data_IF_106088742760
#
_entry.id   IF_106088742760
#
_cell.length_a   1.000
_cell.length_b   1.000
_cell.length_c   1.000
_cell.angle_alpha   90.00
_cell.angle_beta   90.00
_cell.angle_gamma   90.00
#
_symmetry.space_group_name_H-M   'P 1'
#
loop_
_entity.id
_entity.type
_entity.pdbx_description
1 polymer ?
#
# COMPACT_ATOMS: atom_id res chain seq x y z
N UNK A 1 27.78 5.27 21.09
CA UNK A 1 28.73 6.28 21.32
C UNK A 1 27.98 7.89 20.71
N UNK A 2 27.98 7.99 19.60
CA UNK A 2 27.29 9.14 19.15
C UNK A 2 26.13 9.37 19.70
N UNK A 3 25.12 8.59 20.29
CA UNK A 3 23.77 9.02 21.20
C UNK A 3 23.91 9.50 22.72
N UNK A 4 24.68 9.09 22.99
CA UNK A 4 25.06 9.58 24.32
C UNK A 4 26.02 10.60 24.04
N UNK A 5 26.69 11.24 23.29
CA UNK A 5 27.78 12.90 23.03
C UNK A 5 25.87 13.74 22.83
N UNK A 6 25.36 13.28 22.33
CA UNK A 6 23.58 13.54 21.73
C UNK A 6 22.88 14.30 23.16
N UNK A 7 22.90 13.28 24.08
CA UNK A 7 22.05 13.39 25.42
C UNK A 7 22.71 14.14 26.52
N UNK A 8 24.47 14.44 25.96
CA UNK A 8 25.25 15.06 27.05
C UNK A 8 25.17 16.27 26.45
N UNK A 9 24.96 16.66 25.21
CA UNK A 9 24.64 17.98 24.56
C UNK A 9 23.32 18.89 25.01
N UNK A 10 22.46 18.20 24.52
CA UNK A 10 21.40 18.26 25.35
C UNK A 10 20.98 18.49 26.48
N UNK A 11 21.87 17.61 27.62
CA UNK A 11 21.48 17.79 28.93
C UNK A 11 20.54 17.03 29.48
N UNK A 12 19.66 15.92 28.70
CA UNK A 12 18.60 15.44 29.36
C UNK A 12 18.43 13.95 29.11
N UNK A 13 18.03 12.73 29.05
CA UNK A 13 18.12 11.86 28.25
C UNK A 13 17.29 12.04 27.40
N UNK A 14 17.52 10.77 26.08
CA UNK A 14 16.56 11.25 25.12
C UNK A 14 16.05 9.42 24.68
N UNK A 15 16.76 8.81 25.40
CA UNK A 15 16.10 7.34 25.78
C UNK A 15 16.57 6.44 26.81
N UNK A 16 14.98 6.04 26.95
CA UNK A 16 14.76 5.14 28.16
C UNK A 16 15.18 3.41 27.67
N UNK A 17 16.37 3.06 28.47
CA UNK A 17 16.75 1.87 28.19
C UNK A 17 15.89 1.01 29.29
N UNK A 18 14.76 0.64 28.99
CA UNK A 18 13.94 -0.54 29.86
C UNK A 18 14.48 -2.57 29.63
N UNK A 19 14.25 -2.85 30.92
CA UNK A 19 14.83 -4.07 30.75
C UNK A 19 14.73 -5.08 29.13
N UNK A 20 13.78 -4.14 28.45
CA UNK A 20 12.75 -5.12 27.65
C UNK A 20 12.82 -4.12 26.18
N UNK A 21 13.18 -3.13 26.45
CA UNK A 21 13.35 -2.43 24.52
C UNK A 21 13.85 -0.84 25.20
N UNK A 22 14.39 -0.23 23.90
CA UNK A 22 14.67 0.98 24.23
C UNK A 22 13.55 1.91 23.61
N UNK A 23 13.13 2.35 24.58
CA UNK A 23 12.10 3.85 23.91
C UNK A 23 12.39 5.43 24.02
N UNK A 24 11.88 5.72 23.35
CA UNK A 24 12.27 7.64 23.63
C UNK A 24 11.85 7.83 24.75
N UNK A 25 12.05 8.57 25.20
CA UNK A 25 11.99 9.57 26.56
C UNK A 25 10.95 10.92 26.19
N UNK A 26 10.20 11.33 26.61
CA UNK A 26 9.33 12.58 26.09
C UNK A 26 10.16 13.63 25.54
N UNK A 27 11.84 13.83 26.13
CA UNK A 27 12.21 14.26 25.40
C UNK A 27 12.63 14.32 24.56
N UNK A 28 13.28 12.81 23.75
CA UNK A 28 14.12 12.29 22.43
C UNK A 28 11.99 12.42 21.73
N UNK A 29 10.89 12.65 22.44
CA UNK A 29 10.00 12.33 21.08
C UNK A 29 9.86 13.64 20.80
N UNK A 30 10.06 14.42 21.70
CA UNK A 30 10.02 16.56 21.03
C UNK A 30 11.27 16.45 20.47
N UNK A 31 13.05 16.08 20.82
CA UNK A 31 13.76 16.55 19.72
C UNK A 31 13.49 15.29 18.52
N UNK A 32 12.98 14.37 18.32
CA UNK A 32 12.87 13.82 16.65
C UNK A 32 11.89 14.36 16.11
N UNK A 33 11.03 15.45 16.16
CA UNK A 33 10.54 16.32 15.46
C UNK A 33 11.11 17.33 14.93
N UNK A 34 11.79 17.86 15.80
CA UNK A 34 12.80 18.89 14.97
C UNK A 34 14.09 18.20 13.71
N UNK A 35 14.06 17.20 14.82
CA UNK A 35 15.56 16.42 13.87
C UNK A 35 15.06 15.69 12.34
N UNK A 36 14.04 15.52 12.86
CA UNK A 36 13.22 15.28 11.13
C UNK A 36 13.14 16.41 10.16
N UNK A 37 12.67 17.59 11.22
CA UNK A 37 12.15 18.91 9.98
C UNK A 37 13.74 19.36 9.47
N UNK A 38 15.13 19.39 10.56
CA UNK A 38 15.86 19.64 9.85
C UNK A 38 16.41 18.64 8.82
N UNK A 39 16.52 17.37 9.10
CA UNK A 39 16.76 16.33 7.83
C UNK A 39 16.00 16.55 6.38
N UNK A 40 14.48 16.96 6.59
CA UNK A 40 13.45 16.59 5.57
C UNK A 40 14.01 18.56 4.95
N UNK A 41 14.70 19.06 5.98
CA UNK A 41 15.42 20.47 4.96
C UNK A 41 16.63 20.40 4.22
N UNK A 42 17.18 19.14 4.68
CA UNK A 42 19.09 19.51 4.35
C UNK A 42 18.67 18.34 2.91
N UNK A 43 17.12 17.52 2.63
CA UNK A 43 17.06 16.92 1.52
C UNK A 43 16.29 17.96 0.74
N UNK A 44 15.44 18.66 0.84
CA UNK A 44 15.17 20.06 0.64
C UNK A 44 16.15 20.62 -0.41
N UNK A 45 17.80 20.92 0.17
CA UNK A 45 18.86 21.63 -0.32
C UNK A 45 19.31 20.59 -1.64
N UNK A 46 19.29 19.31 -1.25
CA UNK A 46 19.79 18.32 -1.90
C UNK A 46 19.01 18.32 -3.20
N UNK A 47 17.48 17.90 -3.13
CA UNK A 47 16.74 18.17 -4.32
C UNK A 47 16.33 19.46 -4.82
N UNK A 48 17.01 20.63 -4.67
CA UNK A 48 17.44 21.46 -4.97
C UNK A 48 18.59 21.54 -5.89
N UNK A 49 19.63 21.00 -5.41
CA UNK A 49 20.71 21.03 -6.60
C UNK A 49 20.39 20.17 -7.46
N UNK A 50 20.03 18.73 -7.40
CA UNK A 50 19.68 17.89 -7.93
C UNK A 50 18.99 18.82 -9.06
N UNK A 51 17.54 19.64 -9.29
CA UNK A 51 17.27 20.60 -10.03
C UNK A 51 18.56 21.04 -10.79
N UNK A 52 19.04 21.55 -10.51
CA UNK A 52 19.84 22.47 -11.24
C UNK A 52 21.35 21.52 -11.90
N UNK A 53 20.98 20.00 -11.55
CA UNK A 53 21.97 18.95 -12.77
C UNK A 53 21.21 18.38 -13.47
N UNK A 54 19.47 18.71 -13.21
CA UNK A 54 18.57 17.71 -14.63
C UNK A 54 18.29 16.46 -13.92
N UNK A 55 17.05 16.08 -14.58
CA UNK A 55 16.18 15.37 -13.91
C UNK A 55 16.65 13.54 -13.99
N UNK A 56 17.66 13.30 -14.69
CA UNK A 56 18.43 12.27 -15.23
C UNK A 56 19.15 11.95 -13.79
N UNK A 57 19.79 12.15 -12.56
CA UNK A 57 20.12 11.55 -11.26
C UNK A 57 19.80 12.13 -10.28
N UNK A 58 18.96 11.65 -9.21
CA UNK A 58 18.57 11.78 -8.14
C UNK A 58 18.26 10.38 -6.97
N UNK A 59 18.15 10.84 -5.95
CA UNK A 59 17.06 9.80 -4.80
C UNK A 59 15.79 9.83 -5.26
N UNK A 60 14.75 8.69 -4.85
CA UNK A 60 13.27 8.80 -4.92
C UNK A 60 12.92 8.50 -3.58
N UNK A 61 12.61 8.15 -2.39
CA UNK A 61 12.00 7.31 -1.84
C UNK A 61 10.39 7.19 -1.56
N UNK A 62 10.00 5.58 -1.72
CA UNK A 62 8.59 5.71 -2.86
C UNK A 62 8.00 4.23 -1.73
N UNK A 63 6.80 4.99 -0.87
CA UNK A 63 5.93 3.97 -0.19
C UNK A 63 5.39 3.27 -1.25
N UNK A 64 5.02 2.10 -0.58
CA UNK A 64 3.89 1.11 -1.44
C UNK A 64 2.85 0.66 -0.63
N UNK A 65 1.78 0.44 -0.43
CA UNK A 65 0.79 -0.31 0.59
C UNK A 65 1.38 -2.12 0.18
N UNK A 66 1.40 -3.00 0.55
CA UNK A 66 1.72 -4.39 0.56
C UNK A 66 1.26 -4.99 -0.80
N UNK A 67 -0.53 -5.07 -0.78
CA UNK A 67 -1.17 -4.53 -2.47
C UNK A 67 -0.77 -4.49 -3.72
N UNK A 68 -0.09 -3.23 -3.68
CA UNK A 68 1.14 -2.53 -4.33
C UNK A 68 2.26 -3.14 -5.23
N UNK A 69 2.52 -4.25 -4.17
CA UNK A 69 3.75 -4.91 -4.21
C UNK A 69 3.72 -5.86 -5.58
N UNK A 70 2.60 -6.40 -6.15
CA UNK A 70 2.25 -7.27 -7.02
C UNK A 70 2.35 -6.48 -8.44
N UNK A 71 2.80 -5.04 -8.99
CA UNK A 71 2.51 -4.63 -9.73
C UNK A 71 3.81 -3.67 -9.92
N UNK A 72 4.39 -2.94 -8.62
CA UNK A 72 4.58 -1.78 -8.87
C UNK A 72 6.41 -1.88 -9.02
N UNK A 73 6.94 -2.80 -8.54
CA UNK A 73 7.96 -3.01 -8.96
C UNK A 73 8.68 -3.36 -10.32
N UNK A 74 7.42 -4.12 -11.51
CA UNK A 74 7.27 -3.45 -12.66
C UNK A 74 7.61 -2.41 -13.25
N UNK A 75 6.35 -1.48 -12.94
CA UNK A 75 6.32 0.02 -13.27
C UNK A 75 7.44 0.26 -13.06
N UNK A 76 8.24 0.43 -11.96
CA UNK A 76 9.67 0.79 -11.35
C UNK A 76 10.68 0.40 -12.51
N UNK A 77 10.73 -0.66 -12.43
CA UNK A 77 11.85 -1.31 -13.64
C UNK A 77 11.85 -0.96 -15.01
N UNK A 78 10.30 -0.90 -15.41
CA UNK A 78 10.41 0.50 -16.83
C UNK A 78 10.76 1.79 -16.28
N UNK A 79 10.66 1.90 -15.60
CA UNK A 79 10.88 3.96 -15.26
C UNK A 79 12.45 4.06 -15.37
N UNK A 80 12.70 2.76 -14.76
CA UNK A 80 14.79 2.78 -14.24
C UNK A 80 15.31 2.36 -15.60
N UNK A 81 14.65 1.99 -16.56
CA UNK A 81 15.55 1.63 -17.83
C UNK A 81 15.78 3.25 -18.81
N UNK A 82 14.80 3.89 -18.64
CA UNK A 82 14.52 5.18 -19.08
C UNK A 82 15.40 6.16 -18.66
N UNK A 83 15.50 5.44 -16.93
CA UNK A 83 16.23 6.79 -15.96
C UNK A 83 17.31 6.14 -15.28
N UNK A 84 18.60 5.68 -15.93
CA UNK A 84 19.48 4.75 -15.18
C UNK A 84 20.60 5.65 -13.83
N UNK A 85 20.46 7.08 -14.03
CA UNK A 85 20.89 7.49 -13.07
C UNK A 85 19.77 7.49 -11.48
N UNK A 86 19.05 7.35 -11.82
CA UNK A 86 18.13 7.39 -10.68
C UNK A 86 17.95 6.54 -9.40
N UNK A 87 18.57 6.58 -8.17
CA UNK A 87 18.60 5.88 -6.65
C UNK A 87 17.03 5.61 -6.45
N UNK A 88 16.38 4.38 -6.13
CA UNK A 88 15.05 4.41 -5.60
C UNK A 88 15.26 3.66 -4.58
N UNK A 89 14.74 3.99 -3.34
CA UNK A 89 14.22 3.55 -2.18
C UNK A 89 12.92 3.06 -1.80
N UNK A 90 12.68 1.78 -1.34
CA UNK A 90 11.15 1.06 -1.58
C UNK A 90 11.01 1.51 -0.39
N UNK A 91 10.17 1.62 0.97
CA UNK A 91 9.39 1.39 2.01
C UNK A 91 7.50 0.67 1.74
N UNK A 92 7.75 -0.56 1.95
CA UNK A 92 6.46 -1.24 1.99
C UNK A 92 5.58 -1.23 3.25
N UNK A 93 4.11 -0.86 3.94
CA UNK A 93 3.48 -1.09 4.73
C UNK A 93 1.99 -1.03 4.36
N UNK A 94 1.31 -0.92 5.81
CA UNK A 94 -0.55 -0.96 5.15
C UNK A 94 -0.73 0.55 4.94
N UNK A 95 -1.77 1.23 4.81
CA UNK A 95 -2.05 2.26 4.14
C UNK A 95 -1.41 3.54 5.42
N UNK A 96 -2.33 3.28 6.37
CA UNK A 96 -1.93 3.81 8.47
C UNK A 96 -0.55 4.70 8.23
N UNK A 97 0.80 3.49 8.23
CA UNK A 97 2.25 3.25 7.74
C UNK A 97 2.43 4.26 6.82
N UNK A 98 2.29 4.01 5.67
CA UNK A 98 2.55 5.23 4.90
C UNK A 98 1.84 6.27 4.49
N UNK A 99 0.72 6.49 5.41
CA UNK A 99 0.33 8.12 5.88
C UNK A 99 1.48 8.58 6.75
N UNK A 100 1.74 7.68 7.60
CA UNK A 100 2.63 8.46 8.56
C UNK A 100 4.27 8.91 7.88
N UNK A 101 4.69 8.00 7.48
CA UNK A 101 5.47 8.43 6.44
C UNK A 101 5.72 9.17 5.62
N UNK A 102 4.37 9.78 4.70
CA UNK A 102 4.27 11.11 3.99
C UNK A 102 4.40 11.84 5.35
N UNK A 103 3.25 11.96 6.19
CA UNK A 103 3.48 13.28 7.12
C UNK A 103 5.17 13.27 7.84
N UNK A 104 5.81 12.49 8.20
CA UNK A 104 7.07 12.53 8.58
C UNK A 104 8.45 12.78 7.40
N UNK A 105 7.60 13.02 6.01
CA UNK A 105 8.38 13.09 5.03
C UNK A 105 9.71 11.99 4.76
N UNK A 106 9.28 10.57 5.07
CA UNK A 106 10.21 9.57 5.11
C UNK A 106 10.40 9.22 3.49
N UNK A 107 9.37 9.12 2.85
CA UNK A 107 8.59 9.26 1.39
C UNK A 107 8.66 10.41 0.56
N UNK A 108 8.59 10.66 -0.41
CA UNK A 108 8.38 11.23 -1.36
C UNK A 108 7.08 10.99 -2.25
N UNK A 109 6.71 10.18 -2.65
CA UNK A 109 5.57 9.72 -3.08
C UNK A 109 5.46 8.04 -2.30
N UNK A 110 3.76 8.12 -2.55
CA UNK A 110 3.17 6.48 -2.30
C UNK A 110 2.12 6.33 -3.03
N UNK A 111 2.21 5.17 -3.16
CA UNK A 111 1.13 3.96 -4.07
C UNK A 111 0.41 3.68 -3.13
N UNK A 112 -1.15 3.71 -3.44
CA UNK A 112 -2.12 3.46 -2.65
C UNK A 112 -3.51 3.54 -3.44
N UNK A 113 -4.41 2.46 -2.49
CA UNK A 113 -5.62 2.54 -2.87
C UNK A 113 -6.67 3.40 -2.29
N UNK A 114 -6.16 4.08 -1.05
CA UNK A 114 -7.46 5.31 -0.39
C UNK A 114 -6.29 6.26 -0.04
N UNK A 115 -6.73 7.50 -0.54
CA UNK A 115 -5.57 8.62 -0.11
C UNK A 115 -5.96 8.82 1.22
N UNK A 116 -5.03 9.56 1.77
CA UNK A 116 -5.10 10.13 3.04
C UNK A 116 -6.41 11.70 2.79
N UNK A 117 -7.14 11.24 3.78
CA UNK A 117 -8.14 12.92 4.02
C UNK A 117 -7.68 13.38 4.87
N UNK A 118 -6.95 13.26 5.83
CA UNK A 118 -6.37 13.58 7.09
C UNK A 118 -5.02 14.30 7.18
N UNK A 119 -4.42 14.76 5.80
CA UNK A 119 -3.36 15.11 5.48
C UNK A 119 -3.32 16.23 4.24
N UNK A 120 -2.89 17.23 3.90
CA UNK A 120 -2.75 18.03 2.89
C UNK A 120 -1.88 17.61 1.82
N UNK A 121 -2.31 16.67 0.93
CA UNK A 121 -1.80 15.77 0.31
C UNK A 121 -2.33 15.97 -0.93
N UNK A 122 -1.37 15.93 -2.17
CA UNK A 122 -2.26 15.65 -3.71
C UNK A 122 -2.38 14.09 -4.06
N UNK A 123 -3.37 13.62 -4.41
CA UNK A 123 -3.75 12.60 -5.00
C UNK A 123 -4.16 12.14 -5.83
N UNK A 124 -3.54 11.30 -7.19
CA UNK A 124 -4.18 11.44 -8.77
C UNK A 124 -3.97 10.05 -8.96
N UNK A 125 -5.40 9.35 -9.08
CA UNK A 125 -5.85 7.93 -9.67
C UNK A 125 -5.18 8.04 -11.01
N UNK A 126 -4.25 6.40 -11.06
CA UNK A 126 -3.63 6.18 -12.34
C UNK A 126 -4.56 5.18 -13.09
N UNK A 127 -5.07 3.98 -12.35
CA UNK A 127 -5.32 2.76 -12.86
C UNK A 127 -6.50 1.95 -11.86
N UNK A 128 -7.24 1.60 -12.29
CA UNK A 128 -8.59 0.70 -11.64
C UNK A 128 -7.87 -0.40 -10.47
N UNK A 129 -8.73 -0.33 -9.49
CA UNK A 129 -8.27 -1.35 -8.14
C UNK A 129 -9.22 -2.51 -7.79
N UNK A 130 -9.62 -3.40 -8.38
CA UNK A 130 -10.64 -4.19 -7.89
C UNK A 130 -10.36 -5.13 -6.81
N UNK A 131 -11.49 -5.39 -6.06
CA UNK A 131 -11.69 -5.86 -4.90
C UNK A 131 -12.56 -6.96 -5.05
N UNK A 132 -12.58 -8.41 -4.50
CA UNK A 132 -13.21 -9.34 -4.68
C UNK A 132 -13.19 -10.43 -3.88
N UNK A 133 -14.10 -11.15 -2.89
CA UNK A 133 -14.23 -12.33 -2.44
C UNK A 133 -13.64 -13.48 -3.00
N UNK A 134 -12.67 -13.97 -2.59
CA UNK A 134 -11.98 -15.04 -2.97
C UNK A 134 -12.06 -16.44 -2.17
N UNK A 135 -12.12 -17.34 -2.60
CA UNK A 135 -12.35 -18.88 -2.12
C UNK A 135 -11.29 -20.08 -2.98
N UNK A 136 -11.68 -21.12 -2.37
CA UNK A 136 -10.77 -22.14 -2.24
C UNK A 136 -11.25 -23.28 -3.69
N UNK A 137 -11.10 -23.88 -4.65
CA UNK A 137 -11.90 -23.83 -6.12
C UNK A 137 -13.10 -25.40 -5.89
N UNK A 138 -12.92 -26.02 -4.18
CA UNK A 138 -13.70 -26.75 -3.81
C UNK A 138 -14.97 -26.32 -2.65
N UNK A 139 -14.92 -24.82 -2.80
CA UNK A 139 -15.44 -24.45 -1.57
C UNK A 139 -16.87 -24.62 -2.12
N UNK A 140 -18.26 -24.35 -1.24
CA UNK A 140 -19.65 -24.72 -1.32
C UNK A 140 -20.30 -23.49 -2.67
N UNK A 141 -19.68 -22.36 -2.31
CA UNK A 141 -20.02 -21.27 -3.11
C UNK A 141 -19.28 -21.10 -4.32
N UNK A 142 -18.17 -21.94 -5.00
CA UNK A 142 -17.56 -21.70 -6.03
C UNK A 142 -18.27 -22.24 -7.31
N UNK A 143 -18.11 -21.50 -8.35
CA UNK A 143 -18.98 -21.40 -9.51
C UNK A 143 -20.48 -21.66 -9.52
N UNK A 144 -21.17 -20.69 -8.15
CA UNK A 144 -21.73 -20.08 -7.80
C UNK A 144 -21.94 -18.75 -8.86
N UNK A 145 -23.29 -18.38 -9.61
CA UNK A 145 -23.33 -17.42 -10.05
C UNK A 145 -24.47 -16.40 -9.11
N UNK A 146 -24.32 -15.18 -9.56
CA UNK A 146 -25.12 -14.01 -8.58
C UNK A 146 -25.35 -14.18 -6.93
N UNK A 147 -24.22 -14.58 -6.08
CA UNK A 147 -24.65 -15.29 -4.89
C UNK A 147 -24.48 -13.91 -4.56
N UNK A 148 -26.16 -13.74 -3.66
CA UNK A 148 -26.59 -12.83 -2.31
C UNK A 148 -25.28 -12.81 -1.32
N UNK A 149 -25.34 -11.57 -1.36
CA UNK A 149 -24.39 -11.39 -0.06
C UNK A 149 -25.29 -11.90 1.29
N UNK A 150 -26.06 -11.63 1.45
CA UNK A 150 -26.99 -12.67 2.37
C UNK A 150 -26.57 -14.36 2.79
N UNK A 151 -26.10 -14.50 1.85
CA UNK A 151 -25.18 -15.99 1.40
C UNK A 151 -23.88 -15.71 2.34
N UNK A 152 -23.34 -14.98 2.64
CA UNK A 152 -22.05 -14.63 2.92
C UNK A 152 -22.36 -14.66 4.42
N UNK A 153 -23.24 -14.68 5.46
CA UNK A 153 -23.27 -14.24 6.93
C UNK A 153 -22.89 -14.99 7.77
N UNK A 154 -22.94 -16.55 7.15
CA UNK A 154 -22.60 -18.33 7.47
C UNK A 154 -21.16 -18.43 7.36
N UNK A 155 -20.52 -17.65 6.26
CA UNK A 155 -19.52 -18.10 6.06
C UNK A 155 -18.11 -17.56 7.29
N UNK A 156 -17.24 -18.09 6.94
CA UNK A 156 -16.53 -17.61 7.96
C UNK A 156 -14.74 -16.68 6.81
N UNK A 157 -14.54 -15.57 7.94
CA UNK A 157 -13.61 -14.84 7.12
C UNK A 157 -12.22 -14.59 7.46
N UNK A 158 -11.55 -14.38 7.08
CA UNK A 158 -9.78 -14.35 7.07
C UNK A 158 -9.39 -12.88 6.50
N UNK A 159 -9.21 -12.05 7.57
CA UNK A 159 -9.32 -10.74 7.31
C UNK A 159 -7.64 -9.71 7.27
N UNK A 160 -7.68 -8.77 6.79
CA UNK A 160 -6.52 -8.09 6.70
C UNK A 160 -6.34 -7.76 8.24
N UNK A 161 -5.17 -6.92 8.33
CA UNK A 161 -4.97 -6.82 9.72
C UNK A 161 -5.60 -5.23 10.17
N UNK A 162 -6.04 -4.38 11.31
CA UNK A 162 -6.37 -2.91 11.57
C UNK A 162 -5.43 -1.84 10.49
N UNK A 163 -5.81 -0.90 10.02
CA UNK A 163 -5.28 -0.02 9.34
C UNK A 163 -5.24 -0.53 7.70
N UNK A 164 -5.34 -1.42 7.22
CA UNK A 164 -5.33 -1.49 5.75
C UNK A 164 -6.67 -1.27 5.40
N UNK A 165 -6.02 -1.00 3.82
CA UNK A 165 -6.96 0.12 2.99
C UNK A 165 -7.88 -0.96 2.75
N UNK A 166 -7.99 -2.64 2.49
CA UNK A 166 -8.41 -3.79 2.18
C UNK A 166 -9.55 -4.16 2.85
N UNK A 167 -8.85 -4.17 4.50
CA UNK A 167 -9.75 -4.67 5.47
C UNK A 167 -10.90 -3.01 5.60
N UNK A 168 -10.53 -1.96 5.22
CA UNK A 168 -11.92 -0.68 5.59
C UNK A 168 -12.53 -0.70 4.51
N UNK A 169 -12.40 -1.69 2.92
CA UNK A 169 -12.79 -1.23 2.17
C UNK A 169 -14.38 -3.05 1.74
N UNK A 170 -13.33 -3.85 2.95
CA UNK A 170 -14.16 -5.05 2.96
C UNK A 170 -15.31 -4.51 4.03
N UNK A 171 -15.23 -4.01 4.96
CA UNK A 171 -15.79 -3.72 6.31
C UNK A 171 -17.40 -2.85 5.60
N UNK A 172 -16.72 -1.70 4.76
CA UNK A 172 -17.82 -1.04 4.30
C UNK A 172 -18.85 -1.44 3.31
N UNK A 173 -18.02 -2.71 2.49
CA UNK A 173 -19.09 -3.67 1.39
C UNK A 173 -20.22 -4.60 2.44
N UNK A 174 -19.38 -5.06 3.55
CA UNK A 174 -20.44 -5.89 4.28
C UNK A 174 -21.28 -4.82 5.25
N UNK A 175 -20.83 -3.43 5.87
CA UNK A 175 -21.80 -2.55 6.02
C UNK A 175 -22.84 -2.06 5.31
N UNK A 176 -22.62 -2.07 3.83
CA UNK A 176 -23.49 -1.13 2.84
C UNK A 176 -24.62 -2.43 2.39
N UNK A 177 -24.28 -3.89 2.32
CA UNK A 177 -25.01 -4.92 2.63
C UNK A 177 -25.44 -5.48 4.17
N UNK A 178 -25.50 -4.78 4.85
CA UNK A 178 -26.24 -5.41 6.25
C UNK A 178 -25.75 -6.36 6.57
N UNK A 179 -24.27 -7.09 6.45
CA UNK A 179 -23.95 -8.39 6.82
C UNK A 179 -22.84 -8.34 7.62
N UNK A 180 -22.33 -9.64 8.69
CA UNK A 180 -21.23 -9.31 9.50
C UNK A 180 -21.07 -10.75 9.70
N UNK A 181 -20.25 -11.42 8.55
CA UNK A 181 -19.41 -12.81 8.57
C UNK A 181 -19.04 -13.03 9.69
N UNK A 182 -18.54 -14.27 10.36
CA UNK A 182 -17.42 -14.65 11.53
C UNK A 182 -16.24 -14.09 10.95
N UNK A 183 -15.23 -13.05 11.76
CA UNK A 183 -14.06 -13.66 11.14
C UNK A 183 -13.14 -13.92 12.18
N UNK A 184 -12.33 -15.28 11.20
CA UNK A 184 -11.56 -16.39 11.97
C UNK A 184 -10.25 -16.00 12.48
N UNK A 185 -9.47 -15.09 11.68
CA UNK A 185 -8.31 -15.09 11.98
C UNK A 185 -8.37 -13.50 11.27
N UNK A 186 -7.18 -12.76 11.42
CA UNK A 186 -6.71 -11.50 11.25
C UNK A 186 -4.88 -11.64 11.43
N UNK A 187 -4.48 -11.77 9.66
CA UNK A 187 -3.49 -11.17 9.00
C UNK A 187 -3.26 -10.60 8.42
N UNK A 188 -1.31 -9.85 8.62
CA UNK A 188 -1.10 -8.67 7.59
C UNK A 188 -0.52 -8.49 6.59
N UNK A 189 -0.24 -10.17 6.08
CA UNK A 189 0.65 -11.17 4.87
C UNK A 189 -0.62 -11.41 3.98
N UNK A 190 -0.81 -10.88 2.91
CA UNK A 190 -1.56 -11.35 1.45
C UNK A 190 -1.28 -12.84 1.28
N UNK A 191 0.10 -12.98 1.08
CA UNK A 191 0.54 -13.81 0.78
C UNK A 191 -0.10 -15.05 1.86
N UNK A 192 -0.20 -15.04 2.90
CA UNK A 192 -0.37 -16.00 4.40
C UNK A 192 -2.04 -16.02 4.10
N UNK A 193 -3.08 -15.28 3.98
CA UNK A 193 -4.03 -15.19 3.95
C UNK A 193 -4.73 -15.96 2.40
N UNK A 194 -3.97 -15.67 0.97
CA UNK A 194 -3.98 -16.40 0.03
C UNK A 194 -3.73 -18.13 0.15
N UNK A 195 -2.47 -18.74 1.10
CA UNK A 195 -2.50 -19.94 1.53
C UNK A 195 -3.44 -20.29 2.19
N UNK A 196 -3.89 -19.77 3.31
CA UNK A 196 -4.77 -20.07 4.37
C UNK A 196 -6.56 -20.21 3.64
N UNK A 197 -6.66 -19.44 2.61
CA UNK A 197 -7.71 -19.64 1.58
C UNK A 197 -7.47 -21.14 0.28
N UNK A 198 -6.57 -21.34 -0.02
CA UNK A 198 -6.41 -22.60 -0.82
C UNK A 198 -6.34 -23.55 0.36
N UNK A 199 -5.70 -23.86 1.45
CA UNK A 199 -6.15 -24.77 2.32
C UNK A 199 -7.57 -24.79 2.64
N UNK A 200 -8.70 -24.01 2.33
CA UNK A 200 -9.88 -24.04 2.10
C UNK A 200 -10.98 -23.70 4.01
N UNK A 201 -9.74 -22.94 4.45
CA UNK A 201 -9.90 -22.32 6.18
C UNK A 201 -10.71 -21.45 6.07
N UNK A 202 -11.22 -20.63 4.79
CA UNK A 202 -12.19 -19.78 5.22
C UNK A 202 -12.36 -18.68 3.63
N UNK A 203 -13.29 -17.70 3.37
CA UNK A 203 -13.55 -16.94 2.14
C UNK A 203 -12.47 -15.54 2.93
N UNK A 204 -11.76 -14.54 1.69
CA UNK A 204 -11.29 -13.59 1.93
C UNK A 204 -11.48 -12.49 1.08
N UNK A 205 -11.73 -11.64 1.88
CA UNK A 205 -12.00 -10.09 0.48
C UNK A 205 -10.82 -9.36 0.00
N UNK A 206 -10.01 -9.87 -0.69
CA UNK A 206 -8.68 -9.19 -1.63
C UNK A 206 -8.51 -8.03 -2.57
N UNK A 207 -8.20 -7.87 -2.81
CA UNK A 207 -7.32 -7.00 -4.18
C UNK A 207 -7.19 -7.86 -5.04
N UNK A 208 -7.63 -7.99 -6.33
CA UNK A 208 -7.58 -9.26 -7.32
C UNK A 208 -6.08 -8.83 -7.98
N UNK A 209 -5.43 -7.79 -8.06
CA UNK A 209 -4.08 -7.63 -8.29
C UNK A 209 -3.34 -8.64 -7.38
N UNK A 210 -3.73 -9.13 -5.88
CA UNK A 210 -2.97 -9.91 -5.47
C UNK A 210 -2.70 -11.51 -5.59
N UNK A 211 -4.18 -11.84 -5.87
CA UNK A 211 -4.26 -13.32 -6.16
C UNK A 211 -4.29 -13.98 -7.62
N UNK A 212 -3.91 -12.77 -8.51
CA UNK A 212 -4.14 -13.38 -10.21
C UNK A 212 -2.97 -13.93 -10.50
N UNK A 213 -2.69 -14.68 -10.01
CA UNK A 213 -1.30 -15.96 -10.40
C UNK A 213 -2.27 -16.98 -9.69
N UNK A 214 -2.52 -17.30 -8.79
CA UNK A 214 -2.96 -17.98 -8.07
C UNK A 214 -5.05 -18.38 -8.54
N UNK A 215 -5.52 -17.24 -9.15
CA UNK A 215 -6.49 -17.35 -9.76
C UNK A 215 -6.26 -17.59 -11.05
N UNK A 216 -5.34 -17.45 -11.64
CA UNK A 216 -4.77 -18.37 -13.12
C UNK A 216 -4.47 -19.34 -13.41
N UNK A 217 -3.33 -20.05 -11.96
CA UNK A 217 -3.25 -21.28 -11.53
C UNK A 217 -4.16 -22.46 -11.38
N UNK A 218 -5.35 -21.60 -11.08
CA UNK A 218 -6.88 -22.41 -10.49
C UNK A 218 -6.74 -22.83 -9.48
N UNK A 219 -5.50 -21.97 -8.53
CA UNK A 219 -5.52 -22.36 -6.86
C UNK A 219 -6.31 -22.01 -6.19
N UNK A 220 -7.29 -20.20 -6.29
CA UNK A 220 -8.00 -19.53 -6.24
C UNK A 220 -8.74 -19.06 -7.12
N UNK A 221 -10.32 -19.56 -6.67
CA UNK A 221 -11.79 -18.67 -7.70
C UNK A 221 -11.87 -17.46 -6.55
N UNK A 222 -12.69 -16.46 -7.85
CA UNK A 222 -13.17 -15.51 -7.27
C UNK A 222 -14.68 -16.01 -7.44
N UNK A 223 -15.74 -15.09 -6.36
CA UNK A 223 -16.52 -15.55 -6.02
C UNK A 223 -17.79 -14.70 -6.49
N UNK A 224 -18.47 -14.91 -7.46
CA UNK A 224 -19.41 -13.83 -8.17
C UNK A 224 -20.88 -13.51 -7.50
N UNK A 225 -20.20 -12.47 -6.15
CA UNK A 225 -20.80 -11.87 -5.62
C UNK A 225 -21.57 -10.71 -5.95
N UNK A 226 -22.99 -10.41 -6.06
CA UNK A 226 -24.04 -9.54 -6.05
C UNK A 226 -23.20 -8.20 -5.54
N UNK A 227 -22.54 -7.07 -6.64
CA UNK A 227 -22.03 -5.65 -5.86
C UNK A 227 -20.39 -5.96 -6.05
N UNK A 228 -19.72 -6.94 -6.46
CA UNK A 228 -18.58 -7.67 -6.71
C UNK A 228 -18.21 -7.65 -8.23
N UNK A 229 -17.18 -7.66 -8.19
CA UNK A 229 -15.94 -6.57 -8.22
C UNK A 229 -16.25 -5.34 -7.47
N UNK A 230 -15.75 -4.68 -6.26
CA UNK A 230 -16.02 -3.37 -5.94
C UNK A 230 -14.64 -2.94 -6.29
N UNK A 231 -14.63 -2.34 -7.33
CA UNK A 231 -13.70 -1.33 -7.98
C UNK A 231 -13.63 0.18 -8.06
N UNK A 232 -12.78 0.22 -7.00
CA UNK A 232 -11.73 1.36 -6.79
C UNK A 232 -9.91 1.46 -7.67
N UNK A 233 -10.06 3.15 -7.11
CA UNK A 233 -8.69 3.53 -8.00
C UNK A 233 -7.16 3.44 -7.00
N UNK A 234 -5.95 2.77 -7.89
CA UNK A 234 -4.71 3.23 -7.15
C UNK A 234 -4.63 4.79 -7.70
N UNK A 235 -3.59 5.60 -6.66
CA UNK A 235 -3.44 6.63 -6.66
C UNK A 235 -1.75 6.75 -6.44
N UNK A 236 -1.16 7.95 -6.74
CA UNK A 236 0.05 8.21 -6.52
C UNK A 236 -0.31 9.48 -5.86
N UNK A 237 0.29 9.58 -4.51
CA UNK A 237 0.10 10.47 -3.15
C UNK A 237 1.75 10.99 -2.72
N UNK A 238 1.10 12.48 -2.82
CA UNK A 238 2.68 13.25 -1.67
C UNK A 238 1.70 14.43 -0.95
N UNK A 239 2.75 14.97 -0.61
CA UNK A 239 2.41 16.31 0.15
C UNK A 239 2.46 17.19 -0.66
N UNK A 240 1.63 18.26 -0.30
CA UNK A 240 1.23 19.31 -1.50
C UNK A 240 2.17 20.21 -0.48
N UNK A 241 2.88 20.17 0.83
CA UNK A 241 3.70 21.32 1.59
C UNK A 241 5.20 20.57 0.96
N UNK A 242 5.41 19.69 0.20
CA UNK A 242 6.90 19.26 0.12
C UNK A 242 6.78 19.85 -1.68
N UNK A 243 7.54 20.23 -2.39
CA UNK A 243 7.69 20.11 -3.36
C UNK A 243 8.68 18.68 -4.08
N UNK A 244 8.47 18.53 -5.26
CA UNK A 244 8.69 16.95 -5.55
C UNK A 244 10.62 17.32 -5.98
N UNK A 245 11.62 16.45 -6.01
CA UNK A 245 12.57 16.48 -7.05
C UNK A 245 12.07 16.30 -7.92
N UNK A 246 13.23 16.71 -9.37
CA UNK A 246 13.44 16.44 -10.86
C UNK A 246 12.78 14.81 -10.56
N UNK A 247 13.53 14.10 -10.38
CA UNK A 247 13.42 12.59 -10.30
C UNK A 247 12.31 11.92 -10.06
N UNK A 248 11.28 12.22 -8.81
CA UNK A 248 9.77 12.17 -8.23
C UNK A 248 9.08 12.48 -9.22
N UNK A 249 8.91 14.31 -9.62
CA UNK A 249 8.22 14.79 -10.69
C UNK A 249 8.17 13.51 -11.80
N UNK A 250 9.30 13.18 -12.25
CA UNK A 250 9.46 12.28 -13.70
C UNK A 250 8.59 11.07 -13.40
N UNK A 251 8.95 10.35 -12.51
CA UNK A 251 8.43 9.21 -11.79
C UNK A 251 6.70 8.76 -11.58
N UNK A 252 6.03 10.37 -11.14
CA UNK A 252 4.74 10.70 -10.67
C UNK A 252 4.43 10.52 -12.30
N UNK A 253 4.75 11.37 -13.29
CA UNK A 253 4.06 11.45 -14.19
C UNK A 253 4.57 10.42 -14.93
N UNK A 254 5.65 9.33 -15.53
CA UNK A 254 5.52 8.30 -15.76
C UNK A 254 4.60 7.30 -15.49
N UNK A 255 4.18 7.52 -13.91
CA UNK A 255 3.04 6.10 -13.28
C UNK A 255 1.69 7.18 -14.37
N UNK A 256 1.34 7.90 -13.94
CA UNK A 256 0.18 8.90 -14.48
C UNK A 256 0.03 8.69 -15.92
N UNK A 257 0.97 8.48 -16.98
CA UNK A 257 1.11 8.21 -18.21
C UNK A 257 1.11 6.96 -18.36
N UNK A 258 1.49 5.61 -17.81
CA UNK A 258 2.20 4.54 -18.20
C UNK A 258 1.68 3.31 -17.40
N UNK A 259 0.95 4.31 -15.97
CA UNK A 259 0.93 2.48 -15.26
C UNK A 259 -0.54 2.33 -15.36
N UNK A 260 -1.40 2.51 -15.58
CA UNK A 260 -2.33 1.70 -15.99
C UNK A 260 -2.41 0.96 -17.22
N UNK A 261 -1.75 1.00 -18.27
CA UNK A 261 -1.49 -0.13 -19.44
C UNK A 261 -0.35 -0.74 -18.78
N UNK A 262 0.55 -0.43 -18.07
CA UNK A 262 1.57 -1.29 -17.43
C UNK A 262 0.56 -2.25 -16.70
N UNK A 263 0.05 -2.51 -15.61
CA UNK A 263 -1.03 -3.11 -14.97
C UNK A 263 -1.78 -3.94 -16.08
N UNK A 264 -2.58 -3.32 -16.71
CA UNK A 264 -3.78 -4.16 -17.75
C UNK A 264 -3.08 -4.51 -18.58
N UNK A 265 -2.11 -4.60 -18.59
CA UNK A 265 -0.76 -6.04 -19.55
C UNK A 265 -0.46 -6.66 -18.59
N UNK A 266 0.33 -6.25 -17.24
CA UNK A 266 0.62 -7.74 -16.57
C UNK A 266 -0.26 -8.74 -15.82
N UNK A 267 -1.49 -8.19 -15.99
CA UNK A 267 -3.07 -8.90 -15.32
C UNK A 267 -4.11 -9.46 -16.88
N UNK A 268 -3.54 -8.88 -18.15
CA UNK A 268 -4.16 -9.30 -19.24
C UNK A 268 -4.63 -10.80 -19.07
N UNK A 269 -4.05 -11.73 -18.55
CA UNK A 269 -4.55 -13.41 -18.26
C UNK A 269 -6.13 -13.64 -17.40
N UNK A 270 -6.43 -12.03 -16.34
CA UNK A 270 -7.08 -12.32 -15.31
C UNK A 270 -7.86 -11.58 -15.98
N UNK A 271 -7.94 -10.69 -16.75
CA UNK A 271 -8.50 -9.54 -17.18
C UNK A 271 -10.48 -9.48 -17.09
N UNK A 272 -10.65 -10.92 -17.67
CA UNK A 272 -12.28 -11.37 -17.54
C UNK A 272 -12.60 -10.74 -16.35
N UNK A 273 -11.65 -11.50 -15.07
CA UNK A 273 -12.35 -11.66 -13.76
C UNK A 273 -12.37 -10.24 -13.11
N UNK A 274 -11.72 -9.04 -13.52
CA UNK A 274 -11.56 -7.62 -12.94
C UNK A 274 -11.99 -7.19 -13.45
N UNK A 275 -13.09 -7.09 -14.65
CA UNK A 275 -13.81 -6.06 -14.91
C UNK A 275 -15.47 -6.43 -13.73
N UNK A 276 -16.03 -5.04 -14.03
CA UNK A 276 -16.85 -4.90 -13.41
C UNK A 276 -18.12 -5.74 -14.44
N UNK A 277 -18.81 -6.56 -14.19
CA UNK A 277 -20.31 -7.07 -14.76
C UNK A 277 -20.89 -5.95 -15.03
#
# INVERSE_FOLDING_TARGET
>A
MQIKELEDEVGLPLFDRGARAVTLTMTGEYLLVYVRRILGTLKEADDAMARLRGAQVGRINIGMVSTATYFLPRVLARFRSEHRGVEMRLAVGNREQLVKQLQDAEVDLAVMGRPPRELAARAEPFAAHPHAIIAAPGHSLAGRVAIPPSDLSSEEFIVREEGSGTRAAMELFFHDCHIDPPRIMEMSSNETIKQAVIANMGLAFLSLHTAALEIETKQLCVLDVVGLPLVRSWHIVHLQSKPLSPAAEALRYFILEQGEALIAQQFAAVAPVLAPI
#
